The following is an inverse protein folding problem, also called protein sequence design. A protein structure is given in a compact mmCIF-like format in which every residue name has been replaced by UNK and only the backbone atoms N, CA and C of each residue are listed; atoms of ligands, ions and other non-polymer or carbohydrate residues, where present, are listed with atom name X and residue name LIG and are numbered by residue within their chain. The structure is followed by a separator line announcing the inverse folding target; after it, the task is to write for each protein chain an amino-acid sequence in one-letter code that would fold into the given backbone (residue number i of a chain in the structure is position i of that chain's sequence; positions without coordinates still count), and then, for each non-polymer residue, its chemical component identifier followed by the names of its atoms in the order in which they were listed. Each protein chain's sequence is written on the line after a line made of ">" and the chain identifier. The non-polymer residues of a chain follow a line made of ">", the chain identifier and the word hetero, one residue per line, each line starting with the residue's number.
data_IF_571063973775
#
_entry.id   IF_571063973775
#
_cell.length_a   1.000
_cell.length_b   1.000
_cell.length_c   1.000
_cell.angle_alpha   90.00
_cell.angle_beta   90.00
_cell.angle_gamma   90.00
#
_symmetry.space_group_name_H-M   'P 1'
#
loop_
_entity.id
_entity.type
_entity.pdbx_description
1 polymer ?
#
# COMPACT_ATOMS: atom_id res chain seq x y z
N UNK A 1 5.97 14.38 -23.48
CA UNK A 1 5.84 13.19 -23.09
C UNK A 1 4.97 12.39 -22.50
N UNK A 2 5.34 11.19 -23.48
CA UNK A 2 3.70 9.96 -23.62
C UNK A 2 2.57 9.66 -22.15
N UNK A 3 1.37 10.02 -22.10
CA UNK A 3 0.91 9.43 -21.40
C UNK A 3 0.99 8.50 -20.46
N UNK A 4 1.11 7.40 -21.14
CA UNK A 4 1.46 6.03 -20.57
C UNK A 4 3.13 6.21 -19.59
N UNK A 5 3.80 6.83 -19.89
CA UNK A 5 4.78 7.19 -19.11
C UNK A 5 5.08 8.17 -18.05
N UNK A 6 4.20 8.51 -18.44
CA UNK A 6 3.64 9.35 -17.13
C UNK A 6 2.90 8.80 -15.91
N UNK A 7 1.80 7.93 -16.48
CA UNK A 7 1.24 7.06 -15.68
C UNK A 7 1.83 6.10 -14.93
N UNK A 8 2.48 5.42 -15.42
CA UNK A 8 3.51 4.46 -15.11
C UNK A 8 5.18 5.00 -14.36
N UNK A 9 5.05 6.31 -14.66
CA UNK A 9 6.00 6.76 -13.38
C UNK A 9 5.48 6.97 -12.30
N UNK A 10 4.29 7.73 -12.33
CA UNK A 10 3.34 8.34 -11.21
C UNK A 10 2.91 7.07 -10.56
N UNK A 11 2.72 5.57 -10.70
CA UNK A 11 2.53 4.47 -9.85
C UNK A 11 4.04 3.77 -9.42
N UNK A 12 5.07 4.58 -9.40
CA UNK A 12 6.43 3.83 -9.24
C UNK A 12 6.85 4.50 -8.22
N UNK A 13 6.28 6.35 -8.28
CA UNK A 13 6.58 6.98 -7.15
C UNK A 13 5.40 6.64 -5.68
N UNK A 14 4.28 6.60 -6.50
CA UNK A 14 3.92 6.26 -4.98
C UNK A 14 3.67 5.19 -4.63
N UNK A 15 4.20 3.88 -4.99
CA UNK A 15 4.95 2.51 -4.50
C UNK A 15 5.98 2.86 -3.84
N UNK A 16 7.16 3.70 -4.07
CA UNK A 16 8.29 3.92 -3.61
C UNK A 16 7.63 4.44 -2.11
N UNK A 17 6.89 5.75 -2.13
CA UNK A 17 6.25 6.73 -0.79
C UNK A 17 5.59 5.59 -0.23
N UNK A 18 4.93 4.74 -0.52
CA UNK A 18 4.19 3.76 0.44
C UNK A 18 5.37 2.60 1.40
N UNK A 19 6.08 2.19 0.16
CA UNK A 19 7.47 1.40 0.68
C UNK A 19 8.68 2.14 1.41
N UNK A 20 8.01 3.33 1.90
CA UNK A 20 9.14 4.56 2.38
C UNK A 20 8.46 4.33 4.06
N UNK A 21 7.28 4.50 4.14
CA UNK A 21 6.56 4.67 4.76
C UNK A 21 5.98 3.58 5.73
N UNK A 22 5.85 2.66 5.64
CA UNK A 22 5.94 0.77 5.81
C UNK A 22 6.81 0.92 6.18
N UNK A 23 7.85 0.49 5.40
CA UNK A 23 9.67 0.56 5.55
C UNK A 23 9.85 1.35 6.74
N UNK A 24 9.81 2.24 7.35
CA UNK A 24 9.65 3.58 9.02
C UNK A 24 9.21 2.28 9.59
N UNK A 25 7.78 2.11 9.54
CA UNK A 25 6.77 1.55 10.75
C UNK A 25 7.76 -0.15 10.93
N UNK A 26 8.12 -0.71 10.05
CA UNK A 26 8.47 -1.92 10.24
C UNK A 26 9.99 -2.30 11.07
N UNK A 27 10.78 -0.69 10.67
CA UNK A 27 12.11 -1.04 11.25
C UNK A 27 11.56 0.03 12.91
N UNK A 28 10.40 1.01 13.01
CA UNK A 28 10.48 1.39 14.17
C UNK A 28 9.67 -0.51 15.20
N UNK A 29 8.49 -1.23 14.52
CA UNK A 29 8.67 -2.52 15.30
C UNK A 29 9.77 -3.00 15.46
N UNK A 30 10.53 -2.95 14.80
CA UNK A 30 11.73 -4.37 15.20
C UNK A 30 12.49 -3.21 16.55
N UNK A 31 12.20 -2.48 16.54
CA UNK A 31 12.91 -1.28 17.88
C UNK A 31 12.32 -1.32 18.95
N UNK A 32 11.43 -0.82 18.93
CA UNK A 32 10.39 -0.86 20.08
C UNK A 32 9.28 -1.86 20.51
N UNK A 33 8.78 -2.79 19.45
CA UNK A 33 7.95 -3.97 19.26
C UNK A 33 6.69 -3.09 19.43
N UNK A 34 6.45 -1.84 19.46
CA UNK A 34 4.77 -1.53 19.30
C UNK A 34 4.95 -0.48 18.44
N UNK A 35 5.67 -0.50 17.39
CA UNK A 35 5.63 0.76 16.27
C UNK A 35 4.02 0.16 15.35
N UNK A 36 3.49 -1.04 15.90
CA UNK A 36 2.49 -1.62 14.64
C UNK A 36 1.42 -2.64 15.37
N UNK A 37 0.13 -2.16 14.91
CA UNK A 37 -0.81 -3.68 15.93
C UNK A 37 -0.29 -5.07 15.28
N UNK A 38 -0.52 -5.86 15.68
CA UNK A 38 -0.49 -7.23 15.75
C UNK A 38 -1.54 -8.14 15.42
N UNK A 39 -1.84 -7.92 14.46
CA UNK A 39 -2.91 -8.84 13.94
C UNK A 39 -2.75 -10.18 14.56
N UNK A 40 -3.26 -10.59 15.61
CA UNK A 40 -3.37 -12.00 15.87
C UNK A 40 -2.04 -12.22 16.37
N UNK A 41 -0.79 -12.55 15.45
CA UNK A 41 0.68 -12.85 15.86
C UNK A 41 1.67 -12.19 14.97
N UNK A 42 1.39 -11.71 13.57
CA UNK A 42 2.05 -10.75 12.52
C UNK A 42 1.49 -9.37 12.91
N UNK A 43 2.83 -8.32 12.76
CA UNK A 43 2.89 -7.15 12.49
C UNK A 43 1.95 -6.77 11.46
N UNK A 44 1.16 -6.16 11.54
CA UNK A 44 0.13 -5.28 10.21
C UNK A 44 1.19 -4.80 9.53
N UNK A 45 1.92 -4.00 9.69
CA UNK A 45 2.94 -3.46 9.09
C UNK A 45 3.88 -3.56 7.57
N UNK A 46 4.27 -5.58 8.18
CA UNK A 46 5.45 -6.38 7.69
C UNK A 46 4.36 -6.66 6.16
N UNK A 47 3.20 -7.14 6.57
CA UNK A 47 1.80 -7.54 5.63
C UNK A 47 1.92 -6.10 4.59
N UNK A 48 1.92 -5.32 5.04
CA UNK A 48 1.41 -4.45 4.37
C UNK A 48 2.65 -3.46 3.33
N UNK A 49 3.72 -3.63 3.84
CA UNK A 49 5.35 -3.54 3.49
C UNK A 49 5.54 -4.68 2.21
N UNK A 50 5.45 -5.89 2.52
CA UNK A 50 5.20 -7.06 1.13
C UNK A 50 4.41 -6.68 -0.05
N UNK A 51 3.21 -6.07 0.24
CA UNK A 51 1.92 -5.78 -0.43
C UNK A 51 2.33 -4.63 -1.05
N UNK A 52 3.48 -3.68 -0.65
CA UNK A 52 3.93 -2.79 -1.77
C UNK A 52 5.23 -3.06 -2.50
N UNK A 53 5.89 -4.27 -2.23
CA UNK A 53 6.89 -4.85 -2.67
C UNK A 53 6.83 -5.40 -4.00
N UNK A 54 5.73 -6.41 -4.15
CA UNK A 54 5.15 -7.33 -4.95
C UNK A 54 4.48 -6.86 -6.38
N UNK A 55 3.47 -5.61 -5.94
CA UNK A 55 2.97 -4.48 -6.86
C UNK A 55 4.05 -3.59 -7.74
N UNK A 56 4.96 -3.47 -6.78
CA UNK A 56 6.53 -2.81 -7.45
C UNK A 56 7.38 -3.56 -8.34
N UNK A 57 7.76 -4.63 -8.05
CA UNK A 57 8.36 -6.00 -9.22
C UNK A 57 7.53 -6.05 -10.09
N UNK A 58 6.24 -6.94 -9.81
CA UNK A 58 5.69 -6.96 -11.18
C UNK A 58 5.31 -5.91 -12.19
N UNK A 59 5.28 -4.23 -11.52
CA UNK A 59 5.12 -3.19 -12.39
C UNK A 59 6.31 -2.91 -13.42
N UNK A 60 7.21 -3.38 -13.07
CA UNK A 60 8.39 -3.47 -13.45
C UNK A 60 8.90 -4.70 -14.32
N UNK A 61 8.35 -5.62 -14.02
CA UNK A 61 8.10 -6.75 -15.11
C UNK A 61 7.16 -6.94 -15.98
N UNK A 62 6.15 -5.91 -16.12
CA UNK A 62 5.20 -5.48 -16.96
C UNK A 62 4.22 -6.89 -17.67
N UNK A 63 4.61 -8.22 -17.07
CA UNK A 63 4.13 -9.23 -17.85
C UNK A 63 2.79 -9.54 -16.70
N UNK A 64 2.98 -9.56 -15.42
CA UNK A 64 2.05 -9.66 -14.12
C UNK A 64 0.92 -8.98 -13.85
N UNK A 65 -0.05 -8.51 -14.80
CA UNK A 65 -0.63 -7.16 -14.35
C UNK A 65 -2.06 -8.19 -13.52
N UNK A 66 -1.82 -9.03 -13.83
CA UNK A 66 -3.21 -10.12 -12.87
C UNK A 66 -2.46 -10.44 -11.41
N UNK A 67 -1.56 -10.45 -11.51
CA UNK A 67 -0.53 -10.19 -9.89
C UNK A 67 -0.92 -9.20 -9.08
N UNK A 68 -0.64 -8.51 -9.62
CA UNK A 68 -0.57 -6.55 -9.33
C UNK A 68 -1.77 -6.72 -8.64
N UNK A 69 -2.93 -6.37 -9.26
CA UNK A 69 -4.46 -6.18 -9.24
C UNK A 69 -4.72 -7.33 -7.88
N UNK A 70 -4.48 -8.72 -7.68
CA UNK A 70 -4.51 -9.74 -6.66
C UNK A 70 -4.22 -8.84 -5.47
N UNK A 71 -2.79 -8.82 -5.70
CA UNK A 71 -1.72 -8.20 -4.14
C UNK A 71 -2.73 -6.53 -3.63
N UNK A 72 -3.05 -6.34 -4.67
CA UNK A 72 -3.16 -4.53 -4.46
C UNK A 72 -4.84 -4.53 -3.84
N UNK A 73 -5.40 -4.81 -4.48
CA UNK A 73 -6.89 -5.59 -4.22
C UNK A 73 -7.23 -5.98 -2.33
N UNK A 74 -6.27 -7.03 -2.49
CA UNK A 74 -5.73 -7.77 -1.19
C UNK A 74 -5.36 -6.89 -0.15
N UNK A 75 -4.41 -5.85 -0.78
CA UNK A 75 -3.98 -4.64 0.36
C UNK A 75 -4.93 -3.79 0.72
N UNK A 76 -6.04 -3.33 -0.48
CA UNK A 76 -6.97 -2.76 0.37
C UNK A 76 -7.76 -3.22 1.01
N UNK A 77 -8.19 -4.67 0.97
CA UNK A 77 -9.27 -5.27 1.88
C UNK A 77 -9.00 -5.51 2.84
N UNK A 78 -7.39 -5.10 3.17
CA UNK A 78 -6.85 -5.40 4.80
C UNK A 78 -6.75 -3.74 5.16
N UNK A 79 -6.44 -2.82 4.49
CA UNK A 79 -6.98 -1.79 5.10
C UNK A 79 -8.20 -1.11 5.05
N UNK A 80 -9.22 -1.41 4.42
CA UNK A 80 -10.22 -1.37 5.20
C UNK A 80 -10.57 -1.92 6.37
N UNK A 81 -10.24 -3.44 6.53
CA UNK A 81 -10.51 -3.62 7.84
C UNK A 81 -10.05 -2.88 8.95
N UNK A 82 -8.40 -2.94 8.87
CA UNK A 82 -7.68 -1.98 9.71
C UNK A 82 -8.33 -0.84 9.84
N UNK A 83 -8.86 -0.19 9.05
CA UNK A 83 -9.61 1.14 9.06
C UNK A 83 -11.27 1.02 9.87
N UNK A 84 -12.11 -0.04 9.90
CA UNK A 84 -12.85 -0.33 10.63
C UNK A 84 -12.33 -0.29 12.25
N UNK A 85 -11.44 -0.66 12.15
CA UNK A 85 -10.73 -1.68 13.31
C UNK A 85 -10.40 -0.29 14.45
N UNK A 86 -9.79 0.24 13.41
CA UNK A 86 -9.34 1.80 14.36
C UNK A 86 -10.10 2.62 14.57
N UNK A 87 -11.62 2.77 13.46
CA UNK A 87 -12.59 3.42 13.96
C UNK A 87 -14.02 2.46 15.28
N UNK A 88 -13.74 1.74 15.83
CA UNK A 88 -14.10 1.15 16.51
C UNK A 88 -13.27 1.04 17.49
N UNK A 89 -11.79 0.81 18.03
CA UNK A 89 -10.79 1.40 19.02
C UNK A 89 -11.03 0.22 19.29
N UNK A 90 -10.31 -0.75 18.23
CA UNK A 90 -10.01 -2.34 19.01
C UNK A 90 -8.65 -2.70 18.04
N UNK A 91 -8.18 -1.83 17.57
CA UNK A 91 -6.40 -1.31 17.06
C UNK A 91 -6.03 -0.29 16.69
N UNK A 92 -4.51 0.17 17.11
CA UNK A 92 -4.24 1.61 17.28
C UNK A 92 -3.51 1.35 15.93
N UNK A 93 -3.95 1.85 14.71
CA UNK A 93 -2.78 2.02 13.50
C UNK A 93 -1.59 3.57 13.89
N UNK A 94 -0.70 3.36 13.83
CA UNK A 94 0.59 4.36 14.30
C UNK A 94 0.24 5.21 13.24
N UNK A 95 -0.46 6.26 14.13
CA UNK A 95 -0.29 7.89 14.03
C UNK A 95 0.80 8.79 13.14
N UNK A 96 0.36 9.44 12.28
CA UNK A 96 1.61 10.17 11.79
C UNK A 96 1.83 11.90 13.22
N UNK A 97 3.10 12.10 13.21
CA UNK A 97 3.34 13.26 14.26
C UNK A 97 1.66 14.42 14.26
N UNK A 98 1.38 14.22 13.08
CA UNK A 98 -0.08 14.93 12.54
C UNK A 98 -1.49 14.77 13.01
N UNK A 99 -1.42 13.28 13.96
CA UNK A 99 -2.56 12.83 14.32
C UNK A 99 -3.69 11.47 13.71
N UNK A 100 -3.23 11.46 12.06
CA UNK A 100 -3.67 11.08 10.75
C UNK A 100 -3.32 9.65 10.88
N UNK A 101 -4.36 8.32 11.29
CA UNK A 101 -3.69 7.19 10.69
C UNK A 101 -3.38 6.75 9.91
N UNK A 102 -2.34 6.05 9.42
CA UNK A 102 -1.38 5.69 8.27
C UNK A 102 -2.61 4.48 7.75
N UNK A 103 -3.39 3.49 8.49
CA UNK A 103 -3.93 2.78 7.34
C UNK A 103 -5.05 3.59 6.74
N UNK A 104 -5.65 4.85 6.58
CA UNK A 104 -6.24 5.65 5.76
C UNK A 104 -5.61 6.15 4.43
N UNK A 105 -3.84 6.73 5.16
CA UNK A 105 -2.86 6.47 3.96
C UNK A 105 -2.48 5.53 3.01
N UNK A 106 -2.27 4.52 3.69
CA UNK A 106 -2.04 3.17 2.98
C UNK A 106 -3.16 2.70 1.91
N UNK A 107 -5.09 2.67 2.37
CA UNK A 107 -5.90 2.76 2.20
C UNK A 107 -6.40 3.60 0.52
N UNK A 108 -5.92 4.88 0.49
CA UNK A 108 -6.10 6.17 -0.30
C UNK A 108 -4.67 5.33 -1.47
N UNK A 109 -3.48 5.23 -0.88
CA UNK A 109 -2.52 4.62 -1.74
C UNK A 109 -3.24 3.65 -2.50
N UNK A 110 -3.14 2.48 -2.08
CA UNK A 110 -3.78 1.20 -3.02
C UNK A 110 -5.29 1.74 -3.83
N UNK A 111 -5.95 2.45 -3.41
CA UNK A 111 -7.22 2.68 -4.02
C UNK A 111 -6.90 3.28 -5.70
N UNK A 112 -5.52 4.76 -5.22
CA UNK A 112 -5.13 5.37 -6.22
C UNK A 112 -4.42 4.80 -6.99
N UNK A 113 -3.77 3.68 -6.58
CA UNK A 113 -2.56 2.51 -7.35
C UNK A 113 -3.42 1.80 -8.41
N UNK A 114 -4.80 1.11 -7.96
CA UNK A 114 -5.66 0.51 -9.01
C UNK A 114 -6.41 1.43 -9.88
N UNK A 115 -6.73 2.80 -9.43
CA UNK A 115 -7.26 3.88 -10.61
C UNK A 115 -6.21 3.91 -11.56
N UNK A 116 -5.03 4.02 -11.43
CA UNK A 116 -3.96 4.42 -11.92
C UNK A 116 -3.67 3.29 -12.87
N UNK A 117 -3.59 2.35 -12.66
CA UNK A 117 -3.00 0.54 -13.29
C UNK A 117 -4.28 0.73 -14.27
N UNK A 118 -5.51 0.70 -13.98
CA UNK A 118 -6.52 0.54 -14.53
C UNK A 118 -6.66 1.42 -15.97
N UNK A 119 -6.34 2.82 -15.61
CA UNK A 119 -5.87 3.67 -16.62
C UNK A 119 -4.91 3.91 -17.89
N UNK A 120 -4.07 3.17 -16.82
CA UNK A 120 -2.78 2.64 -17.96
C UNK A 120 -3.36 2.12 -18.92
N UNK A 121 -3.91 0.79 -18.70
CA UNK A 121 -4.19 -0.33 -19.47
C UNK A 121 -5.28 0.09 -20.11
N UNK A 122 -6.21 0.53 -19.78
CA UNK A 122 -6.97 1.54 -21.02
C UNK A 122 -6.36 2.46 -21.90
N UNK A 123 -5.46 3.14 -21.73
CA UNK A 123 -4.76 4.17 -22.87
C UNK A 123 -3.80 2.70 -23.34
N UNK A 124 -3.48 1.91 -23.07
CA UNK A 124 -2.94 0.62 -23.60
C UNK A 124 -3.47 0.22 -24.67
N UNK A 125 -4.84 -0.01 -24.40
CA UNK A 125 -5.31 -0.85 -25.60
C UNK A 125 -6.18 -0.39 -26.84
N UNK A 126 -5.82 0.92 -26.56
CA UNK A 126 -5.90 1.77 -27.29
C UNK A 126 -4.85 2.66 -28.19
#
# INVERSE_FOLDING_TARGET
>A
MTTKKVLSFAITILLLIGIWGTGGLVWNEIQTGNGCPKIWIIPACVIVFICFLIPLVVHNLNKWNRLYFVFTGLAVTIAIVASIMQFTGNGECPKLDNGTPMCYLSLLIFSALIGLKVTLLNKENH
#
